data_IF_070012091677
#
_entry.id   IF_070012091677
#
_cell.length_a   1.000
_cell.length_b   1.000
_cell.length_c   1.000
_cell.angle_alpha   90.00
_cell.angle_beta   90.00
_cell.angle_gamma   90.00
#
_symmetry.space_group_name_H-M   'P 1'
#
loop_
_entity.id
_entity.type
_entity.pdbx_description
1 polymer ?
#
# COMPACT_ATOMS: atom_id res chain seq x y z
N UNK A 1 19.26 17.00 -3.81
CA UNK A 1 18.34 15.90 -4.75
C UNK A 1 17.39 15.02 -3.97
N UNK A 2 15.79 14.66 -4.29
CA UNK A 2 15.78 14.13 -3.33
C UNK A 2 15.42 12.43 -3.95
N UNK A 3 15.59 11.71 -3.59
CA UNK A 3 16.24 10.08 -3.93
C UNK A 3 14.72 9.66 -3.93
N UNK A 4 13.76 9.69 -5.41
CA UNK A 4 12.23 9.62 -5.28
C UNK A 4 12.60 8.32 -6.31
N UNK A 5 11.42 7.36 -5.74
CA UNK A 5 11.04 5.81 -6.98
C UNK A 5 9.72 5.82 -6.73
N UNK A 6 9.71 4.90 -7.84
CA UNK A 6 8.46 4.26 -7.87
C UNK A 6 7.53 3.12 -7.24
N UNK A 7 6.48 3.70 -6.81
CA UNK A 7 5.23 2.73 -6.27
C UNK A 7 5.02 1.62 -6.74
N UNK A 8 5.46 0.48 -7.62
CA UNK A 8 4.77 -0.65 -8.54
C UNK A 8 3.60 -1.07 -7.60
N UNK A 9 2.63 -1.48 -8.76
CA UNK A 9 1.19 -2.48 -8.00
C UNK A 9 1.72 -3.22 -8.48
N UNK A 10 1.25 -4.50 -8.13
CA UNK A 10 1.17 -5.70 -8.76
C UNK A 10 0.07 -6.96 -8.17
N UNK A 11 -0.64 -7.67 -9.40
CA UNK A 11 -1.97 -8.05 -8.84
C UNK A 11 -1.42 -9.55 -8.57
N UNK A 12 -2.32 -10.14 -7.48
CA UNK A 12 -2.47 -11.84 -7.33
C UNK A 12 -3.45 -12.37 -7.68
N UNK A 13 -3.61 -12.78 -8.96
CA UNK A 13 -4.79 -13.77 -9.90
C UNK A 13 -5.43 -14.96 -8.93
N UNK A 14 -3.94 -15.07 -7.82
CA UNK A 14 -4.14 -16.03 -7.06
C UNK A 14 -5.06 -16.08 -6.00
N UNK A 15 -4.24 -14.52 -5.40
CA UNK A 15 -5.21 -14.61 -3.80
C UNK A 15 -6.18 -13.34 -4.00
N UNK A 16 -6.53 -12.79 -5.02
CA UNK A 16 -7.28 -11.50 -5.55
C UNK A 16 -6.83 -10.14 -4.39
N UNK A 17 -5.78 -10.06 -4.56
CA UNK A 17 -4.62 -9.65 -3.55
C UNK A 17 -3.69 -8.58 -4.56
N UNK A 18 -3.89 -7.25 -3.97
CA UNK A 18 -2.67 -5.97 -4.67
C UNK A 18 -1.73 -5.81 -3.85
N UNK A 19 -0.11 -6.47 -4.55
CA UNK A 19 0.86 -6.06 -3.95
C UNK A 19 2.01 -4.78 -4.54
N UNK A 20 2.01 -3.87 -3.25
CA UNK A 20 2.72 -2.89 -3.74
C UNK A 20 3.95 -2.79 -3.39
N UNK A 21 5.03 -2.11 -3.96
CA UNK A 21 6.56 -2.03 -4.08
C UNK A 21 7.47 -1.46 -5.02
N UNK A 22 8.63 -0.85 -4.60
CA UNK A 22 9.09 0.07 -5.30
C UNK A 22 10.67 -1.11 -6.11
N UNK A 23 10.25 -2.42 -5.32
CA UNK A 23 11.19 -3.27 -5.30
C UNK A 23 10.90 -4.52 -6.26
N UNK A 24 10.66 -4.27 -8.05
CA UNK A 24 10.43 -5.18 -8.87
C UNK A 24 10.62 -6.87 -8.52
N UNK A 25 12.15 -6.99 -7.96
CA UNK A 25 12.56 -7.96 -7.78
C UNK A 25 12.24 -8.78 -6.49
N UNK A 26 11.30 -8.17 -5.42
CA UNK A 26 10.28 -8.59 -4.57
C UNK A 26 9.40 -9.10 -5.42
N UNK A 27 8.55 -8.43 -5.68
CA UNK A 27 7.30 -8.88 -6.73
C UNK A 27 7.51 -10.37 -7.11
N UNK A 28 8.56 -9.96 -8.19
CA UNK A 28 9.01 -11.18 -9.08
C UNK A 28 9.33 -12.31 -9.00
N UNK A 29 10.65 -12.64 -7.74
CA UNK A 29 11.40 -14.05 -7.15
C UNK A 29 10.86 -14.02 -5.70
N UNK A 30 10.24 -13.28 -4.85
CA UNK A 30 9.60 -13.34 -3.30
C UNK A 30 7.99 -14.32 -4.18
N UNK A 31 7.25 -13.55 -4.55
CA UNK A 31 5.78 -13.65 -4.52
C UNK A 31 5.46 -14.52 -6.16
N UNK A 32 6.42 -14.53 -7.17
CA UNK A 32 5.96 -14.91 -8.57
C UNK A 32 4.95 -14.35 -9.20
N UNK A 33 5.32 -13.09 -8.76
CA UNK A 33 3.98 -11.58 -9.91
C UNK A 33 4.46 -11.86 -10.98
N UNK A 34 3.57 -11.49 -11.91
CA UNK A 34 4.38 -11.08 -13.30
C UNK A 34 4.94 -9.60 -13.52
N UNK A 35 6.14 -9.53 -14.05
CA UNK A 35 6.63 -8.15 -14.28
C UNK A 35 5.88 -7.24 -15.19
N UNK A 36 5.69 -5.87 -14.40
CA UNK A 36 5.12 -5.24 -15.32
C UNK A 36 5.63 -3.81 -14.52
N UNK A 37 5.31 -2.59 -15.60
CA UNK A 37 5.62 -1.25 -15.30
C UNK A 37 4.64 0.01 -14.37
N UNK A 38 3.64 -0.95 -14.16
CA UNK A 38 2.55 -0.18 -13.56
C UNK A 38 2.66 0.54 -11.93
N UNK A 39 3.09 1.82 -12.38
CA UNK A 39 3.17 2.98 -11.19
C UNK A 39 2.38 3.55 -10.89
N UNK A 40 1.76 3.33 -9.76
CA UNK A 40 0.62 4.31 -8.58
C UNK A 40 1.10 5.26 -8.63
N UNK A 41 2.46 5.48 -7.55
CA UNK A 41 2.53 7.11 -7.68
C UNK A 41 4.42 6.80 -7.16
N UNK A 42 4.84 7.83 -6.69
CA UNK A 42 6.46 8.24 -6.69
C UNK A 42 6.69 8.46 -5.20
N UNK A 43 7.11 7.87 -4.76
CA UNK A 43 7.76 7.95 -3.23
C UNK A 43 9.09 8.39 -2.56
N UNK A 44 9.47 8.85 -1.69
CA UNK A 44 10.47 9.30 -1.26
C UNK A 44 11.62 7.49 -0.65
N UNK A 45 12.51 7.12 -1.04
CA UNK A 45 13.15 5.83 -0.41
C UNK A 45 13.21 6.18 0.88
N UNK A 46 14.16 7.46 1.02
CA UNK A 46 14.09 7.77 3.02
C UNK A 46 13.39 8.63 3.34
N UNK A 47 12.95 9.01 4.54
CA UNK A 47 12.63 9.99 5.20
C UNK A 47 13.54 11.51 5.01
N UNK A 48 12.93 12.41 5.01
CA UNK A 48 13.93 13.80 5.32
C UNK A 48 13.67 14.02 6.98
N UNK A 49 14.94 14.66 7.62
CA UNK A 49 14.31 15.13 8.27
C UNK A 49 13.18 15.59 9.22
N UNK A 50 12.35 16.42 8.56
CA UNK A 50 11.36 17.16 9.00
C UNK A 50 10.19 16.85 7.75
N UNK A 51 9.07 17.03 7.93
CA UNK A 51 8.20 17.00 6.71
C UNK A 51 7.53 15.86 5.95
N UNK A 52 8.45 14.51 6.85
CA UNK A 52 7.66 13.11 5.67
C UNK A 52 7.96 11.94 7.04
N UNK A 53 6.69 10.99 6.73
CA UNK A 53 6.44 9.94 7.72
C UNK A 53 6.84 8.66 6.88
N UNK A 54 7.20 7.43 7.23
CA UNK A 54 7.10 6.26 6.84
C UNK A 54 6.10 5.69 6.59
N UNK A 55 5.90 5.34 5.20
CA UNK A 55 5.05 4.56 4.54
C UNK A 55 5.26 3.12 4.71
N UNK A 56 4.47 2.74 5.99
CA UNK A 56 4.89 0.89 6.39
C UNK A 56 3.81 0.34 5.92
N UNK A 57 4.45 -0.97 5.64
CA UNK A 57 3.64 -1.94 4.89
C UNK A 57 3.52 -3.33 5.30
N UNK A 58 2.31 -4.14 5.56
CA UNK A 58 1.82 -4.79 6.94
C UNK A 58 1.23 -5.91 5.89
N UNK A 59 1.00 -7.32 6.38
CA UNK A 59 0.58 -8.37 5.78
C UNK A 59 -0.13 -9.60 6.88
N UNK A 60 -1.53 -9.89 6.89
CA UNK A 60 -2.15 -10.78 7.23
C UNK A 60 -2.35 -12.19 6.61
N UNK A 61 -1.29 -13.17 7.37
CA UNK A 61 -1.32 -14.38 7.06
C UNK A 61 -1.40 -16.02 7.33
N UNK A 62 -2.81 -15.06 8.73
CA UNK A 62 -3.51 -15.81 9.09
C UNK A 62 -4.17 -17.04 8.70
N UNK A 63 -4.99 -16.23 7.41
CA UNK A 63 -6.06 -17.59 6.94
C UNK A 63 -4.91 -18.95 5.54
N UNK A 64 -4.16 -18.61 5.86
CA UNK A 64 -3.11 -19.64 4.75
C UNK A 64 -3.84 -21.06 4.48
N UNK A 65 -4.16 -22.01 5.66
CA UNK A 65 -4.97 -22.84 5.76
C UNK A 65 -6.68 -22.83 5.44
N UNK A 66 -7.26 -21.96 5.55
CA UNK A 66 -8.61 -21.64 5.06
C UNK A 66 -8.78 -21.59 3.94
N UNK A 67 -8.33 -19.98 3.68
CA UNK A 67 -8.68 -19.51 2.24
C UNK A 67 -7.27 -18.31 1.98
N UNK A 68 -6.79 -18.63 0.40
CA UNK A 68 -5.63 -17.69 0.20
C UNK A 68 -6.30 -16.47 -0.49
N UNK A 69 -8.14 -15.75 -0.23
CA UNK A 69 -8.16 -14.93 -0.82
C UNK A 69 -8.68 -13.98 0.77
N UNK A 70 -8.34 -14.51 2.04
CA UNK A 70 -7.93 -13.68 3.47
C UNK A 70 -6.95 -13.51 3.78
N UNK A 71 -5.44 -13.59 2.21
CA UNK A 71 -4.52 -12.95 2.95
C UNK A 71 -4.47 -11.86 2.04
N UNK A 72 -3.88 -10.46 2.80
CA UNK A 72 -4.06 -9.19 1.90
C UNK A 72 -2.60 -8.57 2.87
N UNK A 73 -2.38 -7.58 1.80
CA UNK A 73 -1.06 -6.28 1.98
C UNK A 73 -2.19 -5.00 2.23
N UNK A 74 -1.77 -4.47 3.64
CA UNK A 74 -2.06 -3.00 3.38
C UNK A 74 -0.89 -2.50 3.63
N UNK A 75 -0.51 -0.67 3.44
CA UNK A 75 -0.06 -0.03 4.12
C UNK A 75 -0.68 1.15 4.65
N UNK A 76 0.25 2.05 5.31
CA UNK A 76 -0.30 3.04 6.50
C UNK A 76 1.26 3.71 6.85
N UNK A 77 0.23 5.24 7.52
CA UNK A 77 1.58 5.91 8.16
C UNK A 77 1.37 5.61 9.66
N UNK A 78 -0.23 5.06 10.07
CA UNK A 78 -0.58 5.12 11.76
C UNK A 78 0.05 3.75 11.80
N UNK A 79 1.24 3.25 12.73
CA UNK A 79 1.22 1.98 13.01
C UNK A 79 -0.34 1.30 14.10
N UNK A 80 -0.32 2.57 14.94
CA UNK A 80 -1.59 2.11 15.99
C UNK A 80 -3.15 1.46 15.58
N UNK A 81 -3.42 1.71 14.09
CA UNK A 81 -4.35 1.18 13.73
C UNK A 81 -4.19 -0.40 13.62
N UNK A 82 -2.77 -0.85 13.75
CA UNK A 82 -3.02 -2.26 14.14
C UNK A 82 -3.38 -2.81 15.24
N UNK A 83 -3.50 -1.74 16.14
CA UNK A 83 -4.42 -2.03 17.77
C UNK A 83 -6.26 -1.95 17.94
N UNK A 84 -6.37 -1.97 16.30
CA UNK A 84 -7.98 -2.49 16.23
C UNK A 84 -8.51 -4.03 16.10
N UNK A 85 -9.36 -3.87 16.41
CA UNK A 85 -10.08 -5.58 16.22
C UNK A 85 -10.19 -5.77 14.23
N UNK A 86 -9.95 -4.78 13.62
CA UNK A 86 -9.69 -5.14 11.89
C UNK A 86 -8.70 -5.45 11.71
N UNK A 87 -7.40 -5.12 12.14
CA UNK A 87 -6.02 -4.56 11.58
C UNK A 87 -5.61 -6.10 12.74
N UNK A 88 -5.92 -6.45 13.70
CA UNK A 88 -5.08 -7.03 14.91
C UNK A 88 -4.22 -8.44 14.21
N UNK A 89 -4.34 -9.03 12.84
CA UNK A 89 -3.60 -10.27 12.79
C UNK A 89 -2.81 -9.53 11.95
N UNK A 90 -2.43 -8.38 11.31
CA UNK A 90 -1.47 -7.82 10.01
C UNK A 90 -0.38 -7.87 11.32
N UNK A 91 0.80 -7.98 10.33
CA UNK A 91 2.24 -7.74 10.82
C UNK A 91 3.01 -7.48 10.10
N UNK A 92 3.76 -5.65 10.42
CA UNK A 92 4.57 -4.96 9.64
C UNK A 92 5.09 -5.99 8.92
N UNK A 93 5.93 -5.28 7.95
CA UNK A 93 7.12 -6.24 6.69
C UNK A 93 8.27 -5.20 6.23
N UNK A 94 7.85 -4.10 6.09
CA UNK A 94 8.82 -3.36 5.72
C UNK A 94 8.05 -1.69 5.65
N UNK A 95 9.36 -0.64 5.87
CA UNK A 95 8.61 0.67 5.21
C UNK A 95 8.50 0.34 3.57
N UNK A 96 7.43 0.80 2.97
CA UNK A 96 7.46 0.75 1.48
C UNK A 96 8.10 1.98 1.22
N UNK A 97 7.81 3.52 1.86
CA UNK A 97 8.92 4.34 1.69
C UNK A 97 8.49 5.38 2.31
N UNK A 98 8.98 6.87 2.06
CA UNK A 98 8.27 7.91 3.26
C UNK A 98 7.46 8.76 1.74
N UNK A 99 6.25 8.94 2.47
CA UNK A 99 5.82 10.40 2.18
C UNK A 99 5.54 11.67 2.59
N UNK A 100 5.23 12.95 2.34
CA UNK A 100 4.96 13.98 2.99
C UNK A 100 4.25 14.37 3.75
N UNK A 101 4.19 14.75 5.33
CA UNK A 101 2.95 15.03 6.45
C UNK A 101 2.30 15.97 6.15
N UNK A 102 2.44 17.27 5.03
CA UNK A 102 1.27 18.01 4.35
C UNK A 102 1.59 18.52 3.05
N UNK A 103 0.93 18.54 2.41
CA UNK A 103 0.63 18.83 0.68
C UNK A 103 2.53 19.58 0.60
N UNK A 104 3.18 19.95 -0.99
CA UNK A 104 4.37 20.30 -1.49
C UNK A 104 3.84 20.49 -2.79
N UNK A 105 4.54 21.08 -3.45
CA UNK A 105 4.54 21.39 -4.81
C UNK A 105 4.45 20.21 -5.84
N UNK A 106 3.91 19.86 -6.60
CA UNK A 106 3.84 18.51 -7.96
C UNK A 106 3.09 17.28 -6.87
N UNK A 107 2.72 17.05 -5.52
CA UNK A 107 2.57 16.34 -4.54
C UNK A 107 0.83 15.64 -4.48
N UNK A 108 0.12 14.46 -4.61
CA UNK A 108 -1.14 14.42 -4.41
C UNK A 108 -1.33 13.57 -3.04
N UNK A 109 -1.80 14.21 -2.91
CA UNK A 109 -3.10 12.69 -1.95
C UNK A 109 -2.79 11.70 -2.42
N UNK A 110 -2.19 9.96 -1.18
CA UNK A 110 -2.24 9.28 -1.70
C UNK A 110 -3.47 8.51 -0.80
N UNK A 111 -4.58 8.35 -1.54
CA UNK A 111 -5.71 7.22 -1.09
C UNK A 111 -5.46 5.84 -0.65
N UNK A 112 -6.15 5.40 -0.13
CA UNK A 112 -6.78 3.92 0.19
C UNK A 112 -7.63 3.61 0.07
N UNK A 113 -7.86 2.46 -0.79
CA UNK A 113 -9.68 1.86 -0.73
C UNK A 113 -9.25 0.35 -0.25
N UNK A 114 -10.40 -0.08 0.30
CA UNK A 114 -10.13 -1.83 0.36
C UNK A 114 -11.36 -2.17 -0.24
N UNK A 115 -11.09 -3.57 -0.70
CA UNK A 115 -12.67 -4.23 -1.37
C UNK A 115 -12.59 -5.29 -0.05
N UNK A 116 -14.08 -5.83 0.06
CA UNK A 116 -14.60 -6.70 1.04
C UNK A 116 -15.82 -7.71 0.90
N UNK A 117 -15.38 -8.05 0.08
CA UNK A 117 -16.34 -8.67 -0.72
C UNK A 117 -16.06 -10.58 -0.68
N UNK A 118 -17.29 -10.94 0.69
CA UNK A 118 -17.48 -11.89 0.80
C UNK A 118 -16.10 -12.61 1.52
N UNK A 119 -15.37 -13.62 1.18
CA UNK A 119 -14.50 -14.09 1.36
C UNK A 119 -13.32 -13.26 0.49
N UNK A 120 -13.04 -11.99 0.03
CA UNK A 120 -11.70 -11.39 -0.73
C UNK A 120 -11.80 -10.25 0.22
N UNK A 121 -10.57 -9.54 0.77
CA UNK A 121 -9.92 -8.75 1.09
C UNK A 121 -8.49 -8.32 0.10
N UNK A 122 -8.72 -6.75 0.09
CA UNK A 122 -7.81 -6.54 -0.78
C UNK A 122 -7.37 -5.00 -0.77
N UNK A 123 -6.42 -4.42 -0.85
CA UNK A 123 -6.21 -2.68 -0.45
C UNK A 123 -5.46 -2.07 -1.70
N UNK A 124 -6.43 -1.27 -2.40
CA UNK A 124 -5.92 -0.68 -3.20
C UNK A 124 -5.39 0.90 -2.98
N UNK A 125 -4.70 1.13 -3.75
CA UNK A 125 -3.46 2.76 -3.96
C UNK A 125 -3.59 3.28 -5.01
N UNK A 126 -4.05 5.04 -5.25
CA UNK A 126 -4.10 5.39 -5.82
C UNK A 126 -4.36 7.30 -5.45
N UNK A 127 -3.78 7.62 -6.19
CA UNK A 127 -3.60 9.65 -6.85
C UNK A 127 -5.05 9.93 -6.94
N UNK A 128 -5.89 9.27 -7.41
CA UNK A 128 -7.14 9.71 -8.03
C UNK A 128 -8.11 9.64 -6.61
N UNK A 129 -9.07 10.67 -7.17
CA UNK A 129 -9.95 10.57 -6.00
C UNK A 129 -11.23 9.50 -6.04
N UNK A 130 -10.81 9.06 -7.35
CA UNK A 130 -11.98 8.00 -7.61
C UNK A 130 -11.54 7.00 -7.49
N UNK A 131 -11.47 5.61 -6.71
CA UNK A 131 -11.27 4.61 -6.50
C UNK A 131 -11.56 3.36 -7.75
N UNK A 132 -11.13 2.42 -7.54
CA UNK A 132 -11.62 1.13 -8.54
C UNK A 132 -13.05 0.47 -8.35
N UNK A 133 -14.17 0.50 -9.62
CA UNK A 133 -15.17 0.04 -9.21
C UNK A 133 -15.27 -0.97 -8.44
N UNK A 134 -16.38 -0.93 -7.12
CA UNK A 134 -16.59 -1.88 -6.33
C UNK A 134 -15.16 -1.80 -4.89
N UNK A 135 -14.42 -1.20 -5.02
CA UNK A 135 -13.87 -0.76 -4.00
C UNK A 135 -14.92 0.77 -3.26
N UNK A 136 -14.51 0.76 -1.52
CA UNK A 136 -14.50 1.77 -0.95
C UNK A 136 -13.47 2.38 -0.42
N UNK A 137 -13.66 3.74 -0.19
CA UNK A 137 -12.90 4.46 -0.01
C UNK A 137 -12.44 4.41 1.80
N UNK A 138 -10.95 4.25 2.08
CA UNK A 138 -10.66 3.67 3.12
C UNK A 138 -9.65 4.58 4.16
N UNK A 139 -10.49 6.15 4.30
CA UNK A 139 -9.62 6.88 5.11
C UNK A 139 -9.00 6.80 6.39
N UNK A 140 -7.70 6.23 6.85
CA UNK A 140 -7.20 6.61 7.86
C UNK A 140 -7.24 8.15 8.02
N UNK A 141 -6.88 8.99 9.19
CA UNK A 141 -6.94 10.31 8.91
C UNK A 141 -5.75 11.30 9.42
N UNK A 142 -4.40 10.55 8.24
CA UNK A 142 -3.10 11.18 8.72
C UNK A 142 -2.86 11.60 7.28
N UNK A 143 -2.61 12.54 6.56
CA UNK A 143 -2.24 12.52 4.74
C UNK A 143 -0.88 12.25 4.31
N UNK A 144 -0.99 11.63 3.19
CA UNK A 144 0.23 10.81 2.96
C UNK A 144 0.52 11.41 1.38
N UNK A 145 1.16 12.50 1.52
CA UNK A 145 1.55 13.30 0.04
C UNK A 145 2.51 12.72 -0.71
N UNK A 146 2.49 12.18 -2.00
CA UNK A 146 3.25 11.68 -2.66
C UNK A 146 3.59 12.38 -3.97
N UNK A 147 4.24 12.55 -4.97
CA UNK A 147 4.48 12.72 -6.44
C UNK A 147 3.76 11.42 -7.42
N UNK A 148 3.23 11.88 -8.44
CA UNK A 148 2.28 11.61 -9.73
C UNK A 148 2.98 10.06 -9.76
N UNK A 149 2.78 9.40 -10.86
CA UNK A 149 3.05 7.79 -11.51
C UNK A 149 4.32 8.13 -12.58
#
# INVERSE_FOLDING_TARGET
VLDVVPLFQFFSQRNRDHFHTYNQREATRRYRLKRNNNVVCRILRRGLPEGTRPLYRYFDGSHRRRSRTLNDHFMTTIEAETRSAEFRSYRRRSIAGYCFTSQKSDTLPLHRYHLKTGNVRDHYYTTEENGPQGYTLDDFTDPCYVYPA
#
